data_IF_701818331555
#
_entry.id   IF_701818331555
#
_cell.length_a   1.000
_cell.length_b   1.000
_cell.length_c   1.000
_cell.angle_alpha   90.00
_cell.angle_beta   90.00
_cell.angle_gamma   90.00
#
_symmetry.space_group_name_H-M   'P 1'
#
loop_
_entity.id
_entity.type
_entity.pdbx_description
1 polymer ?
#
# COMPACT_ATOMS: atom_id res chain seq x y z
N UNK A 1 7.32 -95.93 -35.08
CA UNK A 1 8.03 -96.19 -33.44
C UNK A 1 6.69 -94.92 -32.86
N UNK A 2 5.51 -95.12 -31.93
CA UNK A 2 5.13 -94.54 -30.82
C UNK A 2 5.08 -93.21 -30.84
N UNK A 3 3.92 -92.82 -31.48
CA UNK A 3 3.12 -91.22 -30.39
C UNK A 3 2.11 -91.54 -29.64
N UNK A 4 2.70 -90.98 -28.27
CA UNK A 4 1.23 -91.05 -27.28
C UNK A 4 2.01 -90.20 -26.58
N UNK A 5 1.83 -88.53 -26.15
CA UNK A 5 2.03 -88.18 -24.53
C UNK A 5 0.52 -87.15 -24.96
N UNK A 6 -0.27 -87.72 -23.86
CA UNK A 6 -1.74 -87.29 -23.30
C UNK A 6 -1.33 -85.69 -22.77
N UNK A 7 -2.12 -84.62 -23.07
CA UNK A 7 -2.46 -83.00 -22.60
C UNK A 7 -3.27 -83.21 -21.81
N UNK A 8 -3.13 -82.56 -20.71
CA UNK A 8 -4.20 -82.18 -19.46
C UNK A 8 -4.78 -80.50 -19.35
N UNK A 9 -6.16 -80.89 -19.34
CA UNK A 9 -7.14 -79.43 -19.65
C UNK A 9 -6.75 -79.24 -18.18
N UNK A 10 -6.40 -77.51 -18.04
CA UNK A 10 -6.76 -77.28 -16.28
C UNK A 10 -7.36 -76.16 -16.77
N UNK A 11 -8.38 -76.28 -16.11
CA UNK A 11 -9.65 -74.47 -15.77
C UNK A 11 -9.45 -73.47 -14.91
N UNK A 12 -9.62 -72.37 -15.11
CA UNK A 12 -9.04 -71.32 -14.75
C UNK A 12 -10.56 -70.62 -14.34
N UNK A 13 -10.64 -70.10 -13.02
CA UNK A 13 -11.88 -69.25 -12.70
C UNK A 13 -11.84 -67.84 -13.05
N UNK A 14 -12.39 -67.23 -12.90
CA UNK A 14 -12.43 -65.83 -13.60
C UNK A 14 -13.23 -64.98 -12.80
N UNK A 15 -12.06 -64.34 -11.97
CA UNK A 15 -12.65 -63.50 -10.77
C UNK A 15 -12.76 -61.90 -11.83
N UNK A 16 -13.87 -61.67 -11.29
CA UNK A 16 -14.46 -60.10 -12.25
C UNK A 16 -14.26 -59.00 -10.60
N UNK A 17 -13.52 -58.59 -11.05
CA UNK A 17 -12.94 -57.21 -10.16
C UNK A 17 -14.10 -55.91 -10.65
N UNK A 18 -14.91 -55.48 -9.31
CA UNK A 18 -15.31 -54.54 -9.40
C UNK A 18 -14.94 -53.29 -8.77
N UNK A 19 -14.93 -51.82 -10.08
CA UNK A 19 -14.36 -51.30 -9.97
C UNK A 19 -14.91 -50.40 -9.19
N UNK A 20 -14.66 -50.03 -7.78
CA UNK A 20 -15.02 -48.77 -7.58
C UNK A 20 -14.33 -47.35 -8.04
N UNK A 21 -15.75 -46.77 -8.75
CA UNK A 21 -15.12 -45.17 -9.08
C UNK A 21 -15.58 -44.37 -7.96
N UNK A 22 -13.89 -44.46 -6.92
CA UNK A 22 -14.30 -43.23 -6.14
C UNK A 22 -14.57 -41.49 -7.10
N UNK A 23 -15.27 -40.59 -6.46
CA UNK A 23 -15.62 -39.74 -7.24
C UNK A 23 -14.08 -38.42 -7.15
N UNK A 24 -13.76 -38.51 -8.11
CA UNK A 24 -12.45 -37.40 -8.08
C UNK A 24 -12.88 -36.18 -7.68
N UNK A 25 -12.97 -35.75 -6.79
CA UNK A 25 -13.05 -34.10 -6.47
C UNK A 25 -12.64 -33.61 -6.75
N UNK A 26 -13.36 -32.88 -8.42
CA UNK A 26 -12.54 -31.86 -9.50
C UNK A 26 -11.73 -30.59 -8.72
N UNK A 27 -10.54 -30.71 -7.94
CA UNK A 27 -10.45 -29.48 -7.57
C UNK A 27 -9.98 -28.40 -8.22
N UNK A 28 -11.34 -27.13 -8.13
CA UNK A 28 -11.41 -26.40 -9.10
C UNK A 28 -9.88 -25.76 -8.92
N UNK A 29 -9.16 -25.33 -10.41
CA UNK A 29 -8.21 -24.62 -10.35
C UNK A 29 -7.56 -23.20 -9.79
N UNK A 30 -7.43 -23.04 -8.99
CA UNK A 30 -7.40 -21.51 -8.05
C UNK A 30 -6.94 -20.98 -9.05
N UNK A 31 -7.50 -19.72 -9.26
CA UNK A 31 -6.99 -18.62 -10.27
C UNK A 31 -6.06 -17.50 -9.03
N UNK A 32 -4.80 -17.34 -9.88
CA UNK A 32 -4.15 -17.14 -8.87
C UNK A 32 -3.71 -15.58 -9.18
N UNK A 33 -3.78 -14.72 -8.58
CA UNK A 33 -3.55 -13.10 -9.24
C UNK A 33 -2.30 -12.32 -8.55
N UNK A 34 -1.39 -11.75 -9.38
CA UNK A 34 -0.25 -10.75 -8.90
C UNK A 34 -0.81 -9.51 -8.24
N UNK A 35 0.07 -9.62 -6.96
CA UNK A 35 -0.31 -8.15 -5.95
C UNK A 35 1.28 -7.49 -5.65
N UNK A 36 1.75 -6.76 -6.42
CA UNK A 36 2.66 -5.70 -6.20
C UNK A 36 2.27 -4.82 -4.94
N UNK A 37 3.50 -4.47 -4.56
CA UNK A 37 3.93 -2.85 -3.53
C UNK A 37 5.27 -3.40 -3.14
N UNK A 38 5.87 -1.69 -2.84
CA UNK A 38 6.96 -1.66 -3.28
C UNK A 38 7.57 -1.91 -1.54
N UNK A 39 7.35 -2.07 -0.55
CA UNK A 39 7.17 -2.54 0.93
C UNK A 39 7.89 -4.05 1.05
N UNK A 40 8.44 -4.19 1.81
CA UNK A 40 8.70 -5.62 2.86
C UNK A 40 7.49 -6.43 3.03
N UNK A 41 7.40 -7.42 3.13
CA UNK A 41 5.97 -8.28 3.33
C UNK A 41 5.69 -7.53 5.00
N UNK A 42 6.49 -7.67 6.04
CA UNK A 42 6.60 -7.14 7.29
C UNK A 42 5.90 -5.77 7.38
N UNK A 43 5.50 -4.82 6.51
CA UNK A 43 5.06 -3.65 6.22
C UNK A 43 3.83 -3.62 6.45
N UNK A 44 2.80 -2.22 6.49
CA UNK A 44 1.24 -1.69 6.30
C UNK A 44 0.99 -2.73 4.88
N UNK A 45 1.54 -2.48 3.73
CA UNK A 45 1.12 -2.67 2.98
C UNK A 45 0.87 -4.55 2.96
N UNK A 46 2.18 -5.22 3.60
CA UNK A 46 2.22 -6.74 3.69
C UNK A 46 0.90 -7.37 4.49
N UNK A 47 0.68 -6.53 5.33
CA UNK A 47 -0.41 -6.61 6.15
C UNK A 47 -1.92 -6.27 5.11
N UNK A 48 -2.17 -5.75 4.66
CA UNK A 48 -3.15 -5.55 3.79
C UNK A 48 -3.29 -6.56 2.60
N UNK A 49 -2.42 -7.17 2.18
CA UNK A 49 -1.85 -8.15 1.02
C UNK A 49 -2.96 -9.09 1.75
N UNK A 50 -1.80 -9.00 3.02
CA UNK A 50 -2.68 -10.88 3.95
C UNK A 50 -3.80 -10.86 3.93
N UNK A 51 -4.31 -9.45 4.64
CA UNK A 51 -5.86 -9.66 4.74
C UNK A 51 -6.73 -9.44 3.06
N UNK A 52 -6.14 -8.94 2.32
CA UNK A 52 -7.04 -9.08 1.09
C UNK A 52 -6.87 -11.21 1.02
N UNK A 53 -5.82 -11.28 0.72
CA UNK A 53 -5.70 -12.77 0.38
C UNK A 53 -6.54 -13.95 1.74
N UNK A 54 -6.34 -13.76 2.36
CA UNK A 54 -7.45 -14.25 3.29
C UNK A 54 -8.99 -13.96 3.42
N UNK A 55 -9.23 -13.19 2.75
CA UNK A 55 -11.12 -12.74 2.58
C UNK A 55 -10.76 -13.53 1.23
N UNK A 56 -10.11 -12.75 0.26
CA UNK A 56 -10.81 -13.35 -1.04
C UNK A 56 -10.83 -15.27 -1.15
N UNK A 57 -10.38 -15.78 -0.97
CA UNK A 57 -9.86 -17.19 -0.61
C UNK A 57 -11.14 -17.50 0.19
N UNK A 58 -11.53 -17.27 1.25
CA UNK A 58 -13.07 -17.33 2.30
C UNK A 58 -13.78 -17.26 1.37
N UNK A 59 -14.19 -16.05 0.62
CA UNK A 59 -15.54 -16.00 -0.01
C UNK A 59 -15.28 -16.90 -1.60
N UNK A 60 -14.16 -16.73 -2.14
CA UNK A 60 -14.14 -17.69 -3.27
C UNK A 60 -13.83 -19.24 -3.12
N UNK A 61 -14.27 -19.46 -1.91
CA UNK A 61 -13.66 -20.67 -0.86
C UNK A 61 -12.65 -21.53 -1.80
N UNK A 62 -11.67 -20.60 -1.68
CA UNK A 62 -10.06 -20.67 -2.43
C UNK A 62 -10.15 -21.33 -3.83
N UNK A 63 -10.82 -20.57 -4.61
CA UNK A 63 -11.00 -20.85 -6.04
C UNK A 63 -9.89 -19.52 -6.65
N UNK A 64 -9.92 -18.43 -5.72
CA UNK A 64 -9.47 -17.24 -6.07
C UNK A 64 -8.22 -17.20 -4.43
N UNK A 65 -7.27 -16.54 -5.06
CA UNK A 65 -6.00 -16.06 -4.52
C UNK A 65 -5.21 -15.20 -4.71
N UNK A 66 -4.08 -14.73 -4.03
CA UNK A 66 -3.41 -13.87 -5.11
C UNK A 66 -1.59 -14.31 -4.55
N UNK A 67 -0.55 -13.89 -5.04
CA UNK A 67 0.77 -14.40 -4.87
C UNK A 67 1.29 -12.47 -4.79
N UNK A 68 1.94 -12.43 -3.60
CA UNK A 68 2.56 -11.05 -3.57
C UNK A 68 3.99 -11.27 -3.69
N UNK A 69 3.39 -10.15 -3.91
CA UNK A 69 5.17 -9.22 -4.83
C UNK A 69 5.77 -8.47 -3.79
N UNK A 70 6.12 -8.65 -2.85
CA UNK A 70 7.01 -7.48 -2.13
C UNK A 70 8.43 -6.97 -1.81
N UNK A 71 8.44 -5.61 -1.98
CA UNK A 71 10.22 -5.09 -1.92
C UNK A 71 10.21 -4.57 -3.08
N UNK A 72 9.13 -4.76 -4.33
CA UNK A 72 9.45 -3.73 -5.39
C UNK A 72 9.94 -4.62 -6.20
N UNK A 73 9.54 -6.14 -5.78
CA UNK A 73 9.81 -7.22 -6.99
C UNK A 73 9.48 -6.99 -8.38
N UNK A 74 8.42 -6.13 -8.74
CA UNK A 74 7.81 -6.38 -9.94
C UNK A 74 7.59 -4.26 -10.07
N UNK A 75 8.68 -4.05 -9.39
CA UNK A 75 9.03 -2.71 -9.81
C UNK A 75 8.38 -1.31 -8.11
N UNK A 76 9.25 -0.07 -8.91
CA UNK A 76 8.79 0.86 -7.98
C UNK A 76 7.08 1.31 -7.83
N UNK A 77 6.87 2.03 -7.02
CA UNK A 77 5.19 2.39 -7.03
C UNK A 77 5.08 3.12 -8.29
N UNK A 78 5.46 4.14 -9.09
CA UNK A 78 5.59 4.28 -10.60
C UNK A 78 5.20 3.22 -11.60
N UNK A 79 6.36 2.74 -11.94
CA UNK A 79 6.30 1.42 -12.47
C UNK A 79 4.98 0.07 -12.48
N UNK A 80 4.96 -0.01 -10.91
CA UNK A 80 3.64 -0.77 -10.51
C UNK A 80 2.51 -0.15 -11.21
N UNK A 81 2.64 0.71 -10.84
CA UNK A 81 0.85 1.54 -11.08
C UNK A 81 0.85 1.67 -12.86
N UNK A 82 1.89 2.14 -13.44
CA UNK A 82 1.83 1.46 -15.05
C UNK A 82 1.35 0.31 -15.35
N UNK A 83 2.42 -0.44 -15.04
CA UNK A 83 1.42 -2.37 -15.00
C UNK A 83 0.65 -2.30 -14.69
N UNK A 84 -0.38 -1.93 -13.34
CA UNK A 84 -1.96 -2.16 -13.25
C UNK A 84 -2.51 -1.54 -14.18
N UNK A 85 -2.35 -0.39 -15.29
CA UNK A 85 -3.10 0.20 -16.13
C UNK A 85 -2.82 -0.56 -17.52
N UNK A 86 -1.29 -1.14 -17.51
CA UNK A 86 -1.71 -1.73 -18.69
C UNK A 86 -2.25 -3.36 -18.27
N UNK A 87 -2.22 -3.71 -17.58
CA UNK A 87 -2.50 -5.16 -17.14
C UNK A 87 -1.47 -6.21 -17.06
N UNK A 88 -0.27 -5.54 -17.38
CA UNK A 88 0.56 -6.82 -16.95
C UNK A 88 0.84 -7.20 -15.67
N UNK A 89 -0.15 -6.49 -14.37
CA UNK A 89 0.02 -6.66 -13.16
C UNK A 89 -1.78 -7.07 -12.86
N UNK A 90 -2.27 -7.24 -11.63
CA UNK A 90 -3.67 -7.62 -11.57
C UNK A 90 -3.99 -7.01 -10.25
N UNK A 91 -3.20 -6.60 -8.98
CA UNK A 91 -3.69 -5.70 -8.48
C UNK A 91 -2.50 -4.90 -7.88
N UNK A 92 -2.27 -3.53 -7.37
CA UNK A 92 -1.10 -3.27 -6.65
C UNK A 92 -1.67 -2.32 -5.47
N UNK A 93 -1.02 -2.15 -4.60
CA UNK A 93 -0.92 -1.45 -3.38
C UNK A 93 -0.18 -0.23 -3.45
N UNK A 94 -0.23 0.76 -3.52
CA UNK A 94 0.93 2.38 -3.06
C UNK A 94 0.32 2.96 -2.97
N UNK A 95 0.99 4.03 -2.31
CA UNK A 95 1.16 5.53 -1.61
C UNK A 95 0.24 6.88 -2.51
N UNK A 96 -0.89 6.85 -1.96
CA UNK A 96 -1.84 7.87 -2.77
C UNK A 96 -1.29 9.12 -3.32
N UNK A 97 0.12 9.51 -2.83
CA UNK A 97 0.93 10.43 -3.18
C UNK A 97 1.27 9.80 -4.46
N UNK A 98 1.98 9.00 -4.74
CA UNK A 98 2.48 8.37 -5.63
C UNK A 98 1.38 7.87 -7.06
N UNK A 99 0.48 8.11 -6.46
CA UNK A 99 -1.03 7.58 -7.21
C UNK A 99 -1.02 9.00 -7.89
N UNK A 100 -0.76 10.12 -7.50
CA UNK A 100 -1.22 11.26 -7.96
C UNK A 100 -0.50 11.61 -9.25
N UNK A 101 0.73 10.84 -9.47
CA UNK A 101 1.68 11.27 -10.65
C UNK A 101 0.58 10.57 -12.06
N UNK A 102 -0.46 9.78 -11.70
CA UNK A 102 -1.34 8.72 -12.82
C UNK A 102 -3.08 10.28 -12.88
N UNK A 103 -2.93 10.29 -11.48
CA UNK A 103 -4.09 11.29 -11.25
C UNK A 103 -4.02 12.01 -10.11
N UNK A 104 -3.54 13.55 -10.67
CA UNK A 104 -3.46 14.40 -10.05
C UNK A 104 -4.37 15.23 -8.72
N UNK A 105 -5.57 15.02 -9.13
CA UNK A 105 -6.48 15.36 -8.27
C UNK A 105 -6.59 14.27 -6.93
N UNK A 106 -5.62 13.37 -6.96
CA UNK A 106 -5.66 12.91 -5.44
C UNK A 106 -4.43 12.70 -4.51
N UNK A 107 -3.54 13.76 -5.24
CA UNK A 107 -2.98 14.31 -4.11
C UNK A 107 -3.39 15.06 -3.06
N UNK A 108 -4.22 15.62 -3.13
CA UNK A 108 -5.30 16.05 -1.93
C UNK A 108 -5.41 15.14 -0.68
N UNK A 109 -5.05 13.92 -0.76
CA UNK A 109 -5.35 12.76 0.11
C UNK A 109 -3.79 12.82 1.08
N UNK A 110 -2.75 13.41 0.61
CA UNK A 110 -1.25 13.68 1.08
C UNK A 110 -1.35 14.56 1.70
N UNK A 111 -2.12 15.58 1.58
CA UNK A 111 -1.53 17.23 1.72
C UNK A 111 -1.51 16.98 3.43
N UNK A 112 -0.51 17.89 4.10
CA UNK A 112 0.10 17.62 4.95
C UNK A 112 -1.32 18.32 6.27
N UNK A 113 -1.07 17.68 6.90
CA UNK A 113 -1.94 18.33 8.17
C UNK A 113 -3.39 18.29 8.12
N UNK A 114 -4.03 17.65 7.00
CA UNK A 114 -5.47 17.41 6.77
C UNK A 114 -5.75 16.24 7.73
N UNK A 115 -5.15 15.15 7.91
CA UNK A 115 -5.55 14.03 8.84
C UNK A 115 -5.04 14.92 10.79
N UNK A 116 -5.91 14.80 11.48
CA UNK A 116 -5.76 15.03 12.89
C UNK A 116 -5.16 14.47 13.91
N UNK A 117 -5.08 13.17 13.62
CA UNK A 117 -4.21 12.09 14.70
C UNK A 117 -4.53 10.70 13.78
N UNK A 118 -4.14 9.62 14.61
CA UNK A 118 -4.41 8.21 14.37
C UNK A 118 -5.84 7.74 14.08
N UNK A 119 -6.50 7.93 15.41
CA UNK A 119 -7.97 7.72 15.38
C UNK A 119 -8.65 8.44 14.15
N UNK A 120 -8.66 9.91 14.08
CA UNK A 120 -9.03 10.63 12.58
C UNK A 120 -8.63 9.88 11.30
N UNK A 121 -7.43 9.23 11.19
CA UNK A 121 -7.14 8.76 9.86
C UNK A 121 -7.76 7.10 9.84
N UNK A 122 -7.47 6.35 10.54
CA UNK A 122 -8.78 5.38 10.45
C UNK A 122 -10.16 5.27 10.11
N UNK A 123 -10.79 6.51 10.84
CA UNK A 123 -12.06 6.79 10.24
C UNK A 123 -12.57 7.06 8.93
N UNK A 124 -11.77 8.05 8.69
CA UNK A 124 -11.63 8.52 7.45
C UNK A 124 -11.30 7.17 6.19
N UNK A 125 -10.16 6.59 6.42
CA UNK A 125 -9.77 5.30 5.61
C UNK A 125 -11.58 4.58 5.36
N UNK A 126 -11.82 4.15 6.14
CA UNK A 126 -13.13 3.21 6.33
C UNK A 126 -14.49 3.92 6.12
N UNK A 127 -14.22 5.80 5.96
CA UNK A 127 -15.84 6.24 5.73
C UNK A 127 -16.57 6.28 4.86
N UNK A 128 -17.61 5.97 4.57
CA UNK A 128 -19.01 5.16 3.66
C UNK A 128 -19.08 6.24 2.61
N UNK A 129 -18.71 7.65 2.62
CA UNK A 129 -18.79 8.69 1.94
C UNK A 129 -17.23 8.92 1.34
N UNK A 130 -16.05 8.65 2.04
CA UNK A 130 -14.60 9.26 1.35
C UNK A 130 -14.24 8.18 0.53
N UNK A 131 -14.68 7.14 0.85
CA UNK A 131 -14.40 6.07 -0.11
C UNK A 131 -15.09 6.31 -1.71
N UNK A 132 -16.22 5.74 -2.04
CA UNK A 132 -16.86 6.47 -3.48
C UNK A 132 -15.87 7.86 -3.56
N UNK A 133 -16.13 8.61 -2.98
CA UNK A 133 -15.35 10.04 -3.34
C UNK A 133 -14.02 9.77 -3.88
N UNK A 134 -13.12 9.14 -3.09
CA UNK A 134 -12.12 8.47 -4.02
C UNK A 134 -12.11 7.99 -5.16
N UNK A 135 -12.79 6.97 -5.17
CA UNK A 135 -13.11 6.09 -6.44
C UNK A 135 -13.84 7.00 -7.64
N UNK A 136 -14.34 7.89 -7.55
CA UNK A 136 -15.06 8.88 -8.64
C UNK A 136 -13.78 9.70 -8.58
N UNK A 137 -13.18 10.22 -7.95
CA UNK A 137 -11.55 10.56 -8.20
C UNK A 137 -11.06 10.03 -9.07
N UNK A 138 -10.74 9.07 -8.70
CA UNK A 138 -9.54 8.11 -9.47
C UNK A 138 -10.17 7.67 -10.97
N UNK A 139 -11.90 7.41 -10.98
CA UNK A 139 -12.19 7.02 -12.46
C UNK A 139 -12.30 8.10 -13.39
N UNK A 140 -11.99 9.39 -12.95
CA UNK A 140 -12.06 10.68 -13.82
C UNK A 140 -11.03 10.68 -14.77
N UNK A 141 -9.82 10.34 -14.27
CA UNK A 141 -8.87 10.03 -15.15
C UNK A 141 -7.64 8.93 -15.12
N UNK A 142 -7.81 8.17 -14.38
CA UNK A 142 -7.21 6.90 -13.94
C UNK A 142 -7.63 6.05 -15.04
N UNK A 143 -6.84 5.46 -16.00
CA UNK A 143 -7.58 4.08 -17.15
C UNK A 143 -6.41 3.43 -16.70
N UNK A 144 -7.35 2.19 -17.44
CA UNK A 144 -6.98 0.76 -17.38
C UNK A 144 -6.84 0.21 -15.77
N UNK A 145 -6.95 1.08 -14.77
CA UNK A 145 -6.94 0.67 -13.29
C UNK A 145 -8.52 0.99 -12.47
N UNK A 146 -8.92 0.34 -11.77
CA UNK A 146 -9.82 0.87 -11.03
C UNK A 146 -9.41 0.35 -9.23
N UNK A 147 -10.02 1.74 -8.64
CA UNK A 147 -9.79 1.88 -7.57
C UNK A 147 -10.80 0.98 -6.36
N UNK A 148 -10.06 0.10 -5.38
CA UNK A 148 -11.05 -0.93 -4.49
C UNK A 148 -10.76 -0.45 -3.45
N UNK A 149 -9.97 0.21 -2.94
CA UNK A 149 -9.80 0.46 -1.48
C UNK A 149 -8.92 1.47 -1.25
N UNK A 150 -8.55 1.88 0.22
CA UNK A 150 -7.63 2.33 0.75
C UNK A 150 -6.87 2.00 2.33
N UNK A 151 -5.80 2.32 2.46
CA UNK A 151 -5.13 1.80 3.42
C UNK A 151 -4.19 2.79 3.47
N UNK A 152 -3.19 2.50 4.68
CA UNK A 152 -2.58 3.35 5.36
C UNK A 152 -0.76 2.24 5.85
N UNK A 153 0.23 3.30 6.27
CA UNK A 153 1.51 2.71 6.45
C UNK A 153 1.66 4.29 7.92
N UNK A 154 0.43 4.87 8.30
CA UNK A 154 0.78 5.33 9.92
C UNK A 154 0.78 6.71 9.28
N UNK A 155 1.74 7.76 10.12
CA UNK A 155 1.74 8.97 9.75
C UNK A 155 3.26 9.20 9.72
N UNK A 156 3.86 9.99 8.64
CA UNK A 156 4.49 10.76 8.03
C UNK A 156 5.52 11.09 9.61
N UNK A 157 6.76 10.82 9.33
CA UNK A 157 7.72 11.72 10.22
C UNK A 157 9.52 11.88 9.47
N UNK A 158 9.53 13.14 9.77
CA UNK A 158 11.14 13.50 9.59
C UNK A 158 11.98 13.09 9.71
N UNK A 159 13.22 12.48 9.77
CA UNK A 159 14.32 11.58 9.81
C UNK A 159 15.55 12.57 9.22
N UNK A 160 16.75 12.02 10.01
CA UNK A 160 18.08 12.82 9.64
C UNK A 160 19.16 12.30 10.52
N UNK A 161 20.16 13.28 10.23
CA UNK A 161 21.19 13.39 11.04
C UNK A 161 21.41 14.27 12.50
N UNK A 162 20.11 15.53 11.92
CA UNK A 162 20.19 16.74 12.99
C UNK A 162 18.37 16.55 13.16
N UNK A 163 17.96 16.43 14.50
CA UNK A 163 16.92 17.14 15.22
C UNK A 163 15.80 18.17 14.18
N UNK A 164 14.46 17.96 14.34
CA UNK A 164 14.01 18.87 13.65
C UNK A 164 12.96 19.07 14.92
N UNK A 165 12.71 19.98 15.77
CA UNK A 165 12.34 20.45 16.65
C UNK A 165 10.97 21.91 16.38
N UNK A 166 11.37 22.31 15.05
CA UNK A 166 10.48 23.42 15.03
C UNK A 166 10.27 23.36 12.84
N UNK A 167 9.77 24.22 12.20
CA UNK A 167 10.23 24.22 10.96
C UNK A 167 11.27 24.91 10.70
N UNK A 168 11.65 25.97 11.18
CA UNK A 168 12.89 26.99 11.13
C UNK A 168 14.03 26.34 10.97
N UNK A 169 14.15 24.69 11.33
CA UNK A 169 15.14 23.49 11.42
C UNK A 169 15.44 23.16 9.79
N UNK A 170 14.48 23.14 9.16
CA UNK A 170 14.68 22.50 7.77
C UNK A 170 14.72 23.65 7.03
N UNK A 171 15.62 24.86 7.16
CA UNK A 171 15.99 26.05 6.21
C UNK A 171 17.27 25.42 5.77
N UNK A 172 16.89 24.97 4.56
CA UNK A 172 18.25 24.57 3.31
C UNK A 172 18.70 23.20 3.38
N UNK A 173 17.70 22.56 4.43
CA UNK A 173 18.01 21.06 4.01
C UNK A 173 17.68 20.30 2.74
N UNK A 174 17.99 19.71 2.27
CA UNK A 174 18.03 18.75 1.26
C UNK A 174 16.77 17.82 1.78
N UNK A 175 16.21 17.56 1.89
CA UNK A 175 14.82 16.57 1.88
C UNK A 175 14.77 16.13 0.75
N UNK A 176 14.92 14.51 1.16
CA UNK A 176 13.97 13.48 -0.34
C UNK A 176 12.58 13.37 0.30
N UNK A 177 11.91 13.56 -0.90
CA UNK A 177 10.65 13.44 -0.70
C UNK A 177 10.06 12.68 -2.22
N UNK A 178 8.70 12.25 -2.25
CA UNK A 178 8.23 11.87 -3.16
C UNK A 178 7.93 12.55 -4.53
N UNK A 179 8.19 12.28 -5.83
CA UNK A 179 7.70 13.46 -6.75
C UNK A 179 6.22 13.43 -7.27
N UNK A 180 6.16 14.53 -6.63
CA UNK A 180 4.51 15.27 -6.32
C UNK A 180 4.18 16.44 -5.99
N UNK A 181 3.10 16.81 -6.61
CA UNK A 181 2.92 18.22 -6.46
C UNK A 181 3.22 18.67 -4.64
N UNK A 182 2.13 18.12 -4.62
CA UNK A 182 1.91 18.00 -2.53
C UNK A 182 3.39 18.41 -2.15
N UNK A 183 4.46 17.25 -2.38
CA UNK A 183 5.59 17.77 -1.57
C UNK A 183 6.67 19.22 -2.37
N UNK A 184 6.11 19.44 -4.14
CA UNK A 184 7.19 20.41 -4.35
C UNK A 184 6.24 21.76 -3.72
N UNK A 185 5.27 21.54 -3.74
CA UNK A 185 4.36 22.85 -2.73
C UNK A 185 4.97 23.19 -1.38
N UNK A 186 4.72 21.76 -0.13
CA UNK A 186 4.77 22.26 0.77
C UNK A 186 6.25 21.80 1.40
N UNK A 187 7.19 21.01 1.03
CA UNK A 187 8.64 21.15 1.93
C UNK A 187 9.32 22.93 1.61
N UNK A 188 8.86 23.16 -0.34
CA UNK A 188 10.13 24.42 -0.18
C UNK A 188 9.43 25.58 1.06
N UNK A 189 8.22 25.24 1.12
CA UNK A 189 6.98 26.79 2.01
C UNK A 189 7.74 26.36 3.26
N UNK A 190 8.29 25.44 4.04
CA UNK A 190 8.90 25.10 4.93
C UNK A 190 9.99 25.24 5.12
N UNK A 191 10.72 25.84 3.54
CA UNK A 191 12.55 26.25 3.61
C UNK A 191 13.38 25.31 3.05
N UNK A 192 12.72 23.64 3.27
CA UNK A 192 13.75 22.73 2.52
C UNK A 192 14.06 23.14 1.06
N UNK A 193 15.18 22.49 0.67
CA UNK A 193 15.12 22.07 -0.80
C UNK A 193 14.71 20.64 -1.41
N UNK A 194 13.68 20.43 -2.05
CA UNK A 194 13.51 19.00 -2.74
C UNK A 194 14.33 18.30 -3.24
N UNK A 195 14.30 17.12 -2.73
CA UNK A 195 15.34 16.15 -4.06
C UNK A 195 14.53 14.93 -3.97
N UNK A 196 13.94 14.78 -5.45
CA UNK A 196 13.05 13.55 -6.04
C UNK A 196 13.97 12.46 -6.21
N UNK A 197 13.42 11.08 -5.44
CA UNK A 197 13.90 10.05 -5.64
C UNK A 197 12.93 8.62 -5.12
N UNK A 198 12.99 7.70 -6.00
CA UNK A 198 12.41 6.03 -5.22
C UNK A 198 12.89 6.27 -3.96
N UNK A 199 11.80 5.08 -3.60
CA UNK A 199 11.84 4.72 -2.05
C UNK A 199 12.97 4.24 -1.82
N UNK A 200 13.71 3.14 -2.67
CA UNK A 200 14.90 2.13 -2.61
C UNK A 200 16.18 2.91 -2.55
N UNK A 201 16.01 3.88 -3.00
CA UNK A 201 17.43 4.74 -3.27
C UNK A 201 18.11 5.71 -2.16
N UNK A 202 16.52 5.77 -0.92
CA UNK A 202 16.90 6.28 0.42
C UNK A 202 17.86 6.17 0.94
N UNK A 203 17.88 4.93 1.40
CA UNK A 203 19.35 4.60 2.31
C UNK A 203 20.59 5.04 1.65
N UNK A 204 20.82 4.78 0.58
CA UNK A 204 22.15 4.64 0.20
C UNK A 204 22.09 6.50 -0.30
N UNK A 205 20.92 7.25 -0.49
CA UNK A 205 21.19 9.03 -0.41
C UNK A 205 21.88 9.51 0.66
N UNK A 206 20.94 8.81 1.69
CA UNK A 206 21.22 9.32 3.41
C UNK A 206 22.84 9.18 3.35
N UNK A 207 23.09 7.92 3.28
CA UNK A 207 23.98 7.33 3.66
C UNK A 207 25.69 8.04 3.04
N UNK A 208 25.20 8.61 1.43
CA UNK A 208 26.53 9.42 0.76
C UNK A 208 26.42 11.06 1.00
N UNK A 209 24.87 11.50 1.72
CA UNK A 209 25.00 12.61 1.53
C UNK A 209 24.29 13.56 0.89
N UNK A 210 24.15 13.12 -0.35
CA UNK A 210 22.99 13.28 -1.76
C UNK A 210 22.24 14.38 -0.82
N UNK A 211 20.91 13.66 0.12
CA UNK A 211 20.25 14.27 1.05
C UNK A 211 20.38 14.13 2.51
N UNK A 212 19.97 15.77 3.34
CA UNK A 212 20.50 15.87 4.32
C UNK A 212 19.03 14.60 5.40
N UNK A 213 17.65 14.85 5.16
CA UNK A 213 16.83 13.96 5.60
C UNK A 213 15.84 13.52 4.56
N UNK A 214 14.97 12.17 5.06
CA UNK A 214 14.04 12.12 4.30
C UNK A 214 12.85 11.58 5.39
N UNK A 215 11.70 11.32 4.70
CA UNK A 215 10.21 10.99 5.63
C UNK A 215 9.68 10.34 4.86
N UNK A 216 9.09 9.25 6.28
CA UNK A 216 8.15 8.13 5.94
C UNK A 216 7.63 7.80 7.39
N UNK A 217 6.77 6.69 6.95
CA UNK A 217 6.02 5.98 8.14
C UNK A 217 7.06 4.96 9.28
N UNK A 218 6.97 5.34 10.48
CA UNK A 218 8.42 4.80 11.57
C UNK A 218 8.59 2.97 11.30
N UNK A 219 7.34 2.71 10.76
CA UNK A 219 7.95 0.82 10.62
C UNK A 219 8.59 0.95 9.24
N UNK A 220 8.49 1.77 8.08
CA UNK A 220 9.02 1.73 6.98
C UNK A 220 10.71 2.10 7.66
N UNK A 221 10.85 3.36 8.22
CA UNK A 221 11.64 3.77 8.80
C UNK A 221 12.69 2.81 9.39
N UNK A 222 11.81 1.74 10.26
CA UNK A 222 12.93 0.96 10.79
C UNK A 222 13.45 -0.83 10.02
N UNK A 223 11.90 -1.16 9.36
CA UNK A 223 12.09 -2.20 8.43
C UNK A 223 13.76 -2.55 7.11
N UNK A 224 13.96 -0.56 6.61
CA UNK A 224 14.86 -0.41 5.26
C UNK A 224 15.65 0.10 6.12
N UNK A 225 15.69 -0.33 7.88
CA UNK A 225 17.13 0.92 8.02
C UNK A 225 17.62 2.13 7.96
N UNK A 226 16.91 2.70 7.89
CA UNK A 226 16.82 4.05 7.20
C UNK A 226 17.51 4.60 8.55
N UNK A 227 17.74 4.26 9.66
CA UNK A 227 18.19 4.69 11.20
C UNK A 227 19.74 4.48 11.08
N UNK A 228 19.87 3.66 10.30
CA UNK A 228 21.65 3.57 10.43
C UNK A 228 22.41 5.07 9.97
N UNK A 229 22.49 5.37 8.17
CA UNK A 229 22.56 6.49 7.87
C UNK A 229 21.97 8.18 9.00
N UNK A 230 20.90 7.22 9.33
CA UNK A 230 19.98 9.16 9.47
C UNK A 230 19.37 8.59 11.28
N UNK A 231 20.02 8.81 11.86
CA UNK A 231 19.71 8.08 13.51
C UNK A 231 18.63 9.03 14.52
N UNK A 232 18.09 9.98 13.64
CA UNK A 232 17.13 10.56 14.25
C UNK A 232 15.80 10.99 13.72
N UNK A 233 14.71 10.74 14.64
CA UNK A 233 13.64 10.70 14.19
C UNK A 233 13.05 11.59 14.33
N UNK A 234 12.34 12.50 13.93
CA UNK A 234 11.34 13.57 14.44
C UNK A 234 9.75 13.31 14.59
N UNK A 235 9.12 13.50 15.39
CA UNK A 235 7.70 13.25 15.44
C UNK A 235 6.73 14.20 14.38
N UNK A 236 7.26 14.42 13.50
CA UNK A 236 6.50 15.75 12.85
C UNK A 236 4.66 15.36 12.28
N UNK A 237 4.83 14.18 12.16
CA UNK A 237 3.18 13.59 12.32
C UNK A 237 2.61 14.31 11.00
N UNK A 238 3.29 14.98 9.90
CA UNK A 238 2.64 16.09 8.91
C UNK A 238 1.94 16.12 8.03
N UNK A 239 2.03 14.35 7.49
CA UNK A 239 1.04 13.80 6.72
C UNK A 239 0.87 12.20 7.00
N UNK A 240 -0.78 11.76 6.47
CA UNK A 240 -1.18 10.45 7.00
C UNK A 240 -0.62 9.22 5.42
N UNK A 241 0.46 8.42 5.47
CA UNK A 241 0.92 7.65 4.76
C UNK A 241 -0.59 7.11 4.19
N UNK A 242 -1.03 7.09 3.40
CA UNK A 242 -2.11 6.57 2.89
C UNK A 242 -2.12 5.67 1.68
N UNK A 243 -2.28 4.64 1.38
CA UNK A 243 -2.54 3.69 0.55
C UNK A 243 -4.04 3.70 -0.40
N UNK A 244 -3.53 3.46 -1.86
CA UNK A 244 -4.94 2.92 -2.73
C UNK A 244 -4.37 1.41 -2.89
N UNK A 245 -5.53 0.65 -3.16
CA UNK A 245 -5.01 -0.40 -3.28
C UNK A 245 -6.12 -0.32 -5.02
N UNK A 246 -5.43 -0.62 -5.79
CA UNK A 246 -6.10 -0.96 -7.40
C UNK A 246 -6.03 -2.08 -8.14
N UNK A 247 -6.84 -2.69 -8.79
CA UNK A 247 -7.32 -3.64 -9.79
C UNK A 247 -6.87 -3.39 -11.46
N UNK A 248 -6.72 -4.02 -12.39
CA UNK A 248 -6.12 -3.65 -13.78
C UNK A 248 -7.75 -3.94 -13.98
N UNK A 249 -7.88 -3.10 -15.22
CA UNK A 249 -9.28 -3.07 -16.26
C UNK A 249 -9.25 -4.39 -16.67
N UNK A 250 -8.37 -5.17 -16.84
CA UNK A 250 -8.01 -6.34 -17.82
C UNK A 250 -8.55 -7.39 -16.86
N UNK A 251 -8.40 -7.71 -15.18
CA UNK A 251 -8.79 -8.62 -14.28
C UNK A 251 -10.72 -7.97 -13.98
N UNK A 252 -10.67 -7.04 -14.22
CA UNK A 252 -11.69 -6.32 -13.34
C UNK A 252 -13.15 -6.38 -14.44
N UNK A 253 -12.67 -6.56 -15.50
CA UNK A 253 -13.67 -7.24 -17.04
C UNK A 253 -13.44 -8.40 -17.23
N UNK A 254 -12.69 -9.42 -16.82
CA UNK A 254 -13.25 -10.49 -16.74
C UNK A 254 -13.57 -10.81 -15.71
N UNK A 255 -13.70 -10.90 -14.12
CA UNK A 255 -15.15 -10.83 -13.43
C UNK A 255 -16.32 -11.30 -13.59
N UNK A 256 -16.77 -12.19 -13.30
CA UNK A 256 -18.18 -12.10 -12.88
C UNK A 256 -18.93 -11.35 -11.86
N UNK A 257 -20.57 -10.68 -11.83
CA UNK A 257 -20.62 -9.61 -10.89
C UNK A 257 -20.28 -10.12 -9.55
N UNK A 258 -20.46 -11.86 -9.60
CA UNK A 258 -20.18 -12.40 -7.75
C UNK A 258 -18.96 -12.64 -7.79
N UNK A 259 -17.46 -12.85 -8.60
CA UNK A 259 -16.63 -12.14 -8.38
C UNK A 259 -15.89 -10.76 -8.15
N UNK A 260 -16.64 -10.13 -8.72
CA UNK A 260 -16.65 -8.67 -8.38
C UNK A 260 -16.60 -8.64 -6.75
N UNK A 261 -17.86 -8.96 -6.33
CA UNK A 261 -18.18 -9.03 -4.90
C UNK A 261 -17.26 -9.48 -4.08
N UNK A 262 -16.33 -10.60 -4.26
CA UNK A 262 -15.76 -11.32 -3.15
C UNK A 262 -14.49 -10.35 -3.40
N UNK A 263 -14.04 -9.96 -4.87
CA UNK A 263 -12.79 -8.94 -4.95
C UNK A 263 -13.03 -7.36 -4.21
N UNK A 264 -14.31 -7.08 -3.92
CA UNK A 264 -14.66 -5.85 -3.55
C UNK A 264 -14.69 -6.31 -2.26
N UNK A 265 -15.24 -6.71 -1.16
CA UNK A 265 -15.60 -7.17 0.09
C UNK A 265 -14.31 -7.79 0.57
N UNK A 266 -13.15 -8.30 -0.06
CA UNK A 266 -11.46 -8.22 0.36
C UNK A 266 -11.20 -7.10 0.20
N UNK A 267 -10.99 -6.48 -0.59
CA UNK A 267 -10.72 -4.97 -0.45
C UNK A 267 -11.67 -4.19 0.93
N UNK A 268 -12.47 -4.12 1.06
CA UNK A 268 -13.45 -3.59 2.17
C UNK A 268 -12.74 -3.79 3.49
N UNK A 269 -12.59 -5.21 3.54
CA UNK A 269 -11.92 -6.00 4.99
C UNK A 269 -10.49 -5.23 5.44
N UNK A 270 -9.33 -4.92 3.90
CA UNK A 270 -8.32 -4.06 3.76
C UNK A 270 -8.51 -2.77 4.55
N UNK A 271 -9.59 -1.90 4.13
CA UNK A 271 -10.25 -0.69 4.32
C UNK A 271 -10.57 -0.37 6.15
N UNK A 272 -11.22 -1.19 6.26
CA UNK A 272 -12.01 -1.75 7.48
C UNK A 272 -10.75 -1.76 8.54
N UNK A 273 -9.90 -2.57 8.63
CA UNK A 273 -8.95 -3.54 9.62
C UNK A 273 -7.32 -2.98 9.21
N UNK A 274 -6.93 -2.78 7.74
CA UNK A 274 -5.56 -2.31 7.91
C UNK A 274 -5.04 -1.38 8.80
N UNK A 275 -6.12 0.02 8.95
CA UNK A 275 -5.07 0.79 9.34
C UNK A 275 -5.01 0.87 10.27
N UNK A 276 -5.67 0.13 11.27
CA UNK A 276 -5.45 -0.56 12.77
C UNK A 276 -3.97 -1.33 13.04
N UNK A 277 -4.50 -1.96 12.42
CA UNK A 277 -3.10 -3.07 12.12
C UNK A 277 -1.36 -2.50 12.09
N UNK A 278 -1.80 -1.62 10.83
CA UNK A 278 -0.85 -0.42 10.58
C UNK A 278 -0.07 0.57 11.60
N UNK A 279 -1.24 1.24 12.10
CA UNK A 279 -0.53 2.03 14.33
C UNK A 279 -0.18 1.15 14.71
N UNK A 280 -0.73 -0.10 14.98
CA UNK A 280 0.01 -1.08 15.89
C UNK A 280 1.42 -0.80 15.22
N UNK A 281 1.63 -1.55 14.14
CA UNK A 281 3.11 -1.82 13.45
C UNK A 281 3.91 -0.60 13.94
N UNK A 282 3.65 0.66 13.99
CA UNK A 282 4.19 1.97 13.88
C UNK A 282 4.84 2.18 15.52
N UNK A 283 3.71 1.81 16.38
CA UNK A 283 3.96 1.73 17.64
C UNK A 283 5.33 0.77 18.25
N UNK A 284 5.11 -0.48 17.87
CA UNK A 284 6.19 -1.37 18.04
C UNK A 284 7.43 -0.82 17.18
N UNK A 285 7.46 -0.52 15.93
CA UNK A 285 7.90 0.46 15.68
C UNK A 285 9.03 1.10 16.28
N UNK A 286 8.57 2.02 16.97
CA UNK A 286 8.88 3.13 17.73
C UNK A 286 9.59 2.65 19.07
N UNK A 287 9.20 1.59 19.58
CA UNK A 287 9.22 0.72 20.88
C UNK A 287 11.29 0.30 20.19
N UNK A 288 11.06 -0.47 19.29
CA UNK A 288 11.97 -1.01 18.69
C UNK A 288 13.29 0.03 18.26
N UNK A 289 12.99 1.33 17.84
CA UNK A 289 14.07 2.68 17.50
C UNK A 289 14.46 2.76 18.92
N UNK A 290 13.67 2.82 19.83
CA UNK A 290 14.18 3.28 20.86
C UNK A 290 15.45 2.18 21.45
N UNK A 291 14.95 1.52 21.59
CA UNK A 291 15.59 0.58 22.17
C UNK A 291 16.83 -0.16 21.41
N UNK A 292 17.58 0.73 20.55
CA UNK A 292 18.51 0.03 19.50
C UNK A 292 19.08 1.48 19.26
N UNK A 293 18.71 2.23 19.79
CA UNK A 293 19.65 3.64 20.17
C UNK A 293 19.13 4.92 19.40
N UNK A 294 17.91 4.70 19.03
CA UNK A 294 17.39 6.14 17.99
C UNK A 294 16.92 7.18 18.48
N UNK A 295 17.50 8.21 18.11
CA UNK A 295 16.84 9.43 18.91
C UNK A 295 15.78 10.25 18.38
N UNK A 296 15.00 9.85 19.53
CA UNK A 296 13.30 10.51 18.78
C UNK A 296 12.92 11.58 19.45
N UNK A 297 12.65 12.66 18.80
CA UNK A 297 12.47 14.17 19.20
C UNK A 297 10.56 13.60 19.44
N UNK A 298 10.15 13.63 20.57
CA UNK A 298 8.62 13.89 20.45
C UNK A 298 8.10 14.97 20.63
N UNK A 299 8.70 15.65 20.83
CA UNK A 299 7.86 17.69 21.50
C UNK A 299 8.36 18.10 20.02
N UNK A 300 7.90 17.87 18.86
CA UNK A 300 8.25 18.23 18.00
C UNK A 300 7.06 19.90 17.54
N UNK A 301 7.24 20.80 17.62
CA UNK A 301 6.44 22.46 17.97
C UNK A 301 5.97 22.34 16.13
N UNK A 302 4.59 21.62 16.14
CA UNK A 302 3.72 21.75 14.45
C UNK A 302 3.30 23.07 14.44
N UNK A 303 3.57 23.86 15.51
CA UNK A 303 2.46 24.87 15.23
C UNK A 303 3.11 25.81 13.72
N UNK A 304 4.17 25.98 13.20
CA UNK A 304 4.91 26.98 12.67
C UNK A 304 4.63 25.78 11.08
N UNK A 305 4.44 24.33 11.33
CA UNK A 305 4.09 23.78 10.09
C UNK A 305 2.57 23.91 9.81
N UNK A 306 1.90 23.39 10.60
CA UNK A 306 0.40 23.76 10.54
C UNK A 306 -0.12 25.34 9.75
N UNK A 307 0.82 26.68 10.49
CA UNK A 307 0.74 27.84 9.96
C UNK A 307 0.86 28.13 8.84
N UNK A 308 1.69 27.41 8.10
CA UNK A 308 2.41 27.87 6.48
C UNK A 308 1.24 26.44 5.62
N UNK A 309 1.10 25.00 6.43
CA UNK A 309 0.13 24.25 5.72
C UNK A 309 -1.31 24.81 5.03
N UNK A 310 -1.85 25.36 6.52
CA UNK A 310 -3.30 25.85 6.42
C UNK A 310 -3.64 26.67 4.86
N UNK A 311 -3.27 27.15 4.59
CA UNK A 311 -3.86 28.46 3.40
C UNK A 311 -3.02 27.44 1.74
N UNK A 312 -1.58 26.61 2.12
CA UNK A 312 -1.66 25.44 0.95
C UNK A 312 -2.25 24.56 0.80
N UNK A 313 -3.44 23.77 1.77
CA UNK A 313 -4.38 23.05 1.95
C UNK A 313 -5.87 23.32 0.81
N UNK A 314 -6.29 24.23 1.02
CA UNK A 314 -7.68 25.14 0.18
C UNK A 314 -6.91 25.54 -1.29
N UNK A 315 -5.85 25.99 -1.25
CA UNK A 315 -4.91 26.48 -2.42
C UNK A 315 -5.21 25.19 -3.42
N UNK A 316 -4.17 24.41 -2.77
CA UNK A 316 -3.90 23.19 -3.66
C UNK A 316 -4.93 22.19 -3.90
N UNK A 317 -5.88 21.72 -3.07
CA UNK A 317 -7.12 21.36 -3.32
C UNK A 317 -7.78 21.95 -4.90
N UNK A 318 -8.32 23.27 -4.92
CA UNK A 318 -8.75 24.22 -5.92
C UNK A 318 -7.45 24.15 -7.01
N UNK A 319 -6.52 24.22 -6.75
CA UNK A 319 -5.48 24.05 -8.05
C UNK A 319 -5.24 22.75 -8.62
N UNK A 320 -5.78 21.89 -7.65
CA UNK A 320 -5.62 20.21 -8.36
C UNK A 320 -6.95 19.94 -9.02
N UNK A 321 -8.12 19.98 -8.81
CA UNK A 321 -9.23 19.64 -9.07
C UNK A 321 -11.10 19.96 -8.41
N UNK A 322 -12.11 19.69 -8.93
CA UNK A 322 -13.13 19.77 -8.24
C UNK A 322 -13.45 18.62 -7.35
N UNK A 323 -12.49 17.22 -7.71
CA UNK A 323 -13.15 15.94 -6.65
C UNK A 323 -11.49 16.47 -5.59
N UNK A 324 -11.04 16.81 -5.46
CA UNK A 324 -9.64 17.16 -4.49
C UNK A 324 -10.84 17.85 -3.81
N UNK A 325 -10.99 19.49 -3.98
CA UNK A 325 -12.01 20.03 -3.44
C UNK A 325 -12.77 19.53 -2.33
N UNK A 326 -14.04 18.21 -3.03
CA UNK A 326 -14.62 16.96 -2.41
C UNK A 326 -14.20 16.64 -1.37
N UNK A 327 -12.94 15.67 -2.00
CA UNK A 327 -11.90 14.94 -1.24
C UNK A 327 -11.95 15.58 0.39
N UNK A 328 -11.14 16.38 -0.02
CA UNK A 328 -10.85 17.83 1.90
C UNK A 328 -11.69 18.10 2.33
N UNK A 329 -13.27 18.18 1.87
CA UNK A 329 -13.98 18.84 2.49
C UNK A 329 -14.73 17.49 3.40
N UNK A 330 -14.88 16.59 2.82
CA UNK A 330 -15.05 14.97 3.10
C UNK A 330 -14.20 14.42 4.33
N UNK A 331 -12.75 14.74 4.05
CA UNK A 331 -11.59 14.60 5.00
C UNK A 331 -11.93 15.51 6.83
N UNK A 332 -12.23 16.51 6.24
CA UNK A 332 -12.19 17.05 7.44
C UNK A 332 -13.68 17.34 8.29
N UNK A 333 -14.79 16.71 7.48
CA UNK A 333 -15.52 16.18 8.22
C UNK A 333 -15.81 15.14 9.11
N UNK A 334 -15.55 14.55 9.23
CA UNK A 334 -15.45 13.00 9.73
C UNK A 334 -14.80 13.78 11.05
N UNK A 335 -15.63 12.91 11.94
CA UNK A 335 -15.14 13.15 13.56
C UNK A 335 -14.99 12.08 14.49
#
# INVERSE_FOLDING_TARGET
MFVNRLSWRIAAPVCAALILCAPTALQAQTRQFSFAYDQPKSSGYGAGAELFNKKLMELSKGTFSINQYPGAQLGTEAQTLQKVQTGDIDFVLLSTANASTAQPESGVFSIHFIFRDEGHAIKVLADPKVIPAMKELYAAKMKGAHLLGLGCQGLRHMYGKKPVEKVADLKGIKMRVQATVTEDETFPAYGAQVVHMPFGEVYTSLQTGVVDMAENGINNYLINKHYEPAPVLSLTEHEANNAALFVSEKVWSSLSDEQKKWVQAAADEVSNNQPAIAFRLEHEALAKLEKIGVKVVKNVDKSGFMAISKPIQDKLAKDLGPHSVQVLELVRAVN
#
